data_IF_410599864836
#
_entry.id   IF_410599864836
#
_cell.length_a   1.000
_cell.length_b   1.000
_cell.length_c   1.000
_cell.angle_alpha   90.00
_cell.angle_beta   90.00
_cell.angle_gamma   90.00
#
_symmetry.space_group_name_H-M   'P 1'
#
loop_
_entity.id
_entity.type
_entity.pdbx_description
1 polymer ?
#
# COMPACT_ATOMS: atom_id res chain seq x y z
N UNK A 1 15.60 -5.94 8.50
CA UNK A 1 15.28 -5.00 7.70
C UNK A 1 14.26 -3.88 7.87
N UNK A 2 14.52 -2.88 8.12
CA UNK A 2 13.55 -1.64 8.30
C UNK A 2 13.20 -1.19 6.74
N UNK A 3 11.85 -2.10 6.58
CA UNK A 3 11.39 -1.79 4.71
C UNK A 3 10.56 -0.63 4.45
N UNK A 4 10.53 0.11 6.01
CA UNK A 4 9.74 1.26 5.80
C UNK A 4 10.24 2.66 5.47
N UNK A 5 11.84 2.57 6.01
CA UNK A 5 12.52 3.91 5.94
C UNK A 5 12.21 4.49 7.25
N UNK A 6 12.36 5.99 7.71
CA UNK A 6 11.76 6.60 8.78
C UNK A 6 11.04 7.29 8.03
N UNK A 7 9.84 7.74 8.84
CA UNK A 7 9.30 8.71 8.81
C UNK A 7 9.37 9.94 8.59
N UNK A 8 8.93 10.47 7.38
CA UNK A 8 9.19 11.95 6.92
C UNK A 8 8.49 12.51 8.12
N UNK A 9 9.29 13.63 8.82
CA UNK A 9 9.30 14.45 10.11
C UNK A 9 7.80 15.06 9.14
N UNK A 10 6.71 15.28 10.03
CA UNK A 10 5.76 16.49 9.88
C UNK A 10 4.69 15.56 8.86
N UNK A 11 4.67 14.02 8.93
CA UNK A 11 3.80 13.65 8.12
C UNK A 11 2.56 13.91 8.34
N UNK A 12 1.45 14.52 7.91
CA UNK A 12 0.24 14.70 8.38
C UNK A 12 -0.58 13.87 8.47
N UNK A 13 -1.57 13.68 9.52
CA UNK A 13 -2.77 13.19 10.03
C UNK A 13 -3.61 13.34 9.24
N UNK A 14 -4.23 13.09 8.03
CA UNK A 14 -5.52 12.81 6.72
C UNK A 14 -6.62 12.96 7.85
N UNK A 15 -7.42 13.45 7.25
CA UNK A 15 -8.91 13.68 7.47
C UNK A 15 -9.59 12.10 7.31
N UNK A 16 -10.40 11.64 7.24
CA UNK A 16 -10.90 10.20 6.82
C UNK A 16 -11.60 10.73 5.12
N UNK A 17 -12.15 12.06 5.08
CA UNK A 17 -12.11 12.31 3.56
C UNK A 17 -10.72 12.51 2.71
N UNK A 18 -9.86 13.09 3.48
CA UNK A 18 -8.79 13.36 2.61
C UNK A 18 -7.60 11.98 2.31
N UNK A 19 -7.96 10.88 3.15
CA UNK A 19 -7.45 9.72 3.09
C UNK A 19 -8.50 8.60 2.39
N UNK A 20 -9.50 8.98 1.89
CA UNK A 20 -10.34 8.21 0.88
C UNK A 20 -10.14 8.53 -0.28
N UNK A 21 -10.06 9.58 -0.82
CA UNK A 21 -9.73 10.72 -1.71
C UNK A 21 -8.18 10.51 -2.52
N UNK A 22 -7.28 10.55 -1.52
CA UNK A 22 -6.03 10.05 -1.90
C UNK A 22 -6.01 8.48 -2.26
N UNK A 23 -6.68 7.41 -1.62
CA UNK A 23 -7.17 6.19 -2.08
C UNK A 23 -7.46 5.81 -3.29
N UNK A 24 -8.84 6.85 -3.57
CA UNK A 24 -9.58 6.74 -4.69
C UNK A 24 -8.58 7.05 -6.05
N UNK A 25 -7.85 8.13 -6.10
CA UNK A 25 -6.59 8.21 -6.71
C UNK A 25 -5.66 7.63 -6.83
N UNK A 26 -5.16 6.65 -6.06
CA UNK A 26 -4.43 5.60 -6.39
C UNK A 26 -4.79 4.24 -6.68
N UNK A 27 -6.01 3.97 -6.68
CA UNK A 27 -7.05 2.99 -7.89
C UNK A 27 -7.34 3.12 -8.75
N UNK A 28 -7.26 4.40 -9.09
CA UNK A 28 -7.81 4.31 -10.74
C UNK A 28 -6.51 4.62 -11.85
N UNK A 29 -5.33 4.51 -10.89
CA UNK A 29 -4.10 4.09 -11.78
C UNK A 29 -4.17 2.90 -12.09
N UNK A 30 -3.40 2.43 -13.51
CA UNK A 30 -3.65 1.31 -13.97
C UNK A 30 -2.43 0.37 -13.51
N UNK A 31 -1.37 0.93 -12.98
CA UNK A 31 0.04 0.38 -12.82
C UNK A 31 -0.38 -0.30 -11.02
N UNK A 32 -1.36 -0.36 -10.68
CA UNK A 32 -1.43 -0.96 -9.30
C UNK A 32 -0.69 -2.19 -8.88
N UNK A 33 0.28 -2.42 -7.71
CA UNK A 33 1.32 -3.39 -8.12
C UNK A 33 -0.04 -4.91 -7.76
N UNK A 34 0.22 -5.75 -8.48
CA UNK A 34 -0.72 -6.65 -8.26
C UNK A 34 0.17 -8.11 -7.52
N UNK A 35 -0.32 -9.39 -6.72
CA UNK A 35 0.28 -10.11 -6.26
C UNK A 35 -0.40 -11.37 -6.95
N UNK A 36 0.24 -12.35 -8.02
CA UNK A 36 -0.68 -13.46 -8.06
C UNK A 36 -0.01 -15.03 -7.83
N UNK A 37 0.79 -15.09 -6.64
CA UNK A 37 1.47 -15.69 -6.22
C UNK A 37 1.83 -16.86 -6.72
N UNK A 38 2.79 -16.47 -7.84
CA UNK A 38 2.91 -17.50 -8.91
C UNK A 38 4.95 -17.78 -8.24
N UNK A 39 5.01 -18.66 -8.62
CA UNK A 39 6.49 -19.18 -8.65
C UNK A 39 7.95 -18.74 -8.86
N UNK A 40 7.71 -17.85 -9.04
CA UNK A 40 8.73 -16.53 -9.26
C UNK A 40 8.66 -15.00 -9.01
N UNK A 41 7.26 -14.98 -8.07
CA UNK A 41 6.70 -13.89 -7.33
C UNK A 41 7.50 -13.93 -5.92
N UNK A 42 8.15 -12.81 -6.01
CA UNK A 42 9.22 -12.56 -4.63
C UNK A 42 8.04 -11.64 -3.61
N UNK A 43 7.33 -11.77 -2.62
CA UNK A 43 6.21 -11.65 -1.81
C UNK A 43 7.42 -9.93 -1.40
N UNK A 44 8.64 -10.29 -1.25
CA UNK A 44 8.95 -9.21 -0.03
C UNK A 44 9.05 -8.26 -1.69
N UNK A 45 9.40 -8.26 -2.69
CA UNK A 45 9.61 -7.21 -3.85
C UNK A 45 8.30 -6.67 -4.11
N UNK A 46 7.33 -7.54 -4.40
CA UNK A 46 5.51 -7.28 -3.65
C UNK A 46 5.49 -6.36 -2.83
N UNK A 47 5.47 -6.41 -1.61
CA UNK A 47 5.41 -5.72 -0.47
C UNK A 47 6.21 -4.20 -0.95
N UNK A 48 7.31 -4.30 -0.84
CA UNK A 48 7.73 -3.27 -1.38
C UNK A 48 7.62 -2.21 -2.50
N UNK A 49 7.21 -2.71 -3.33
CA UNK A 49 6.71 -2.16 -4.76
C UNK A 49 5.30 -1.56 -4.08
N UNK A 50 4.38 -2.15 -3.45
CA UNK A 50 3.45 -1.28 -2.65
C UNK A 50 4.11 -0.27 -1.99
N UNK A 51 4.29 -0.13 -0.97
CA UNK A 51 5.07 0.37 0.25
C UNK A 51 5.49 1.65 -0.53
N UNK A 52 6.12 1.75 -1.91
CA UNK A 52 6.58 2.77 -2.83
C UNK A 52 5.71 3.34 -3.95
N UNK A 53 4.42 2.38 -4.28
CA UNK A 53 3.71 2.94 -4.82
C UNK A 53 2.22 3.78 -3.92
N UNK A 54 1.95 3.54 -2.63
CA UNK A 54 1.19 3.61 -1.92
C UNK A 54 2.17 5.36 -1.46
N UNK A 55 3.51 5.34 -0.92
CA UNK A 55 3.75 6.28 -0.56
C UNK A 55 4.32 7.59 -1.84
N UNK A 56 3.98 7.14 -3.15
CA UNK A 56 3.86 8.33 -4.19
C UNK A 56 2.52 9.18 -3.98
N UNK A 57 1.58 8.49 -3.57
CA UNK A 57 0.13 9.66 -3.09
C UNK A 57 -0.10 9.73 -1.58
N UNK A 58 1.04 10.01 -0.81
CA UNK A 58 1.49 10.52 0.48
C UNK A 58 0.83 9.43 1.36
N UNK A 59 1.02 8.15 0.96
CA UNK A 59 -0.05 7.15 2.05
C UNK A 59 1.20 6.27 2.23
N UNK A 60 1.82 7.04 3.24
CA UNK A 60 3.16 6.55 3.93
C UNK A 60 2.68 5.81 4.92
N UNK A 61 3.39 4.25 5.12
CA UNK A 61 3.19 3.42 6.04
C UNK A 61 4.10 3.51 7.14
N UNK A 62 3.89 3.54 8.31
CA UNK A 62 3.86 3.57 9.56
C UNK A 62 2.71 4.78 10.64
N UNK A 63 1.68 5.41 9.75
CA UNK A 63 0.87 5.75 10.05
C UNK A 63 -0.97 5.07 10.56
N UNK A 64 -0.65 5.01 11.85
CA UNK A 64 -2.12 3.94 12.25
C UNK A 64 -3.09 4.01 11.33
N UNK A 65 -3.69 5.25 10.71
CA UNK A 65 -5.08 5.39 9.82
C UNK A 65 -4.13 5.10 8.18
N UNK A 66 -3.33 5.06 7.63
CA UNK A 66 -3.00 4.85 6.56
C UNK A 66 -2.54 3.00 6.75
N UNK A 67 -1.96 2.35 7.74
CA UNK A 67 -1.93 1.26 7.80
C UNK A 67 -2.84 0.44 8.16
N UNK A 68 -3.71 0.43 8.68
CA UNK A 68 -5.05 -0.24 8.77
C UNK A 68 -5.87 0.07 7.00
N UNK A 69 -5.80 1.31 6.92
CA UNK A 69 -6.69 1.20 5.32
C UNK A 69 -6.08 0.59 3.88
N UNK A 70 -4.88 0.84 4.21
CA UNK A 70 -3.81 0.54 2.91
C UNK A 70 -3.32 -0.94 3.26
N UNK A 71 -3.40 -1.54 4.15
CA UNK A 71 -3.89 -3.16 4.62
C UNK A 71 -4.95 -3.77 4.56
N UNK A 72 -6.22 -3.31 4.43
CA UNK A 72 -7.70 -3.61 4.32
C UNK A 72 -7.63 -3.85 2.56
N UNK A 73 -6.77 -2.80 1.89
CA UNK A 73 -6.84 -2.81 0.29
C UNK A 73 -5.84 -3.56 -0.04
N UNK A 74 -4.19 -3.98 0.42
CA UNK A 74 -3.39 -4.92 -0.05
C UNK A 74 -4.21 -6.91 0.28
N UNK A 75 -5.18 -6.64 1.53
CA UNK A 75 -5.78 -7.94 1.52
C UNK A 75 -6.97 -8.21 0.34
N UNK A 76 -7.33 -7.19 -0.21
CA UNK A 76 -8.08 -7.08 -1.70
C UNK A 76 -7.72 -7.41 -2.63
N UNK A 77 -6.37 -6.94 -2.80
CA UNK A 77 -5.43 -6.54 -4.38
C UNK A 77 -4.76 -8.22 -4.30
N UNK A 78 -5.33 -9.39 -3.47
CA UNK A 78 -4.60 -10.54 -3.25
C UNK A 78 -5.42 -11.63 -4.29
N UNK A 79 -5.21 -12.17 -5.06
CA UNK A 79 -5.78 -13.42 -6.72
C UNK A 79 -6.17 -14.42 -5.74
N UNK A 80 -7.32 -15.24 -5.94
CA UNK A 80 -7.82 -16.16 -5.06
C UNK A 80 -6.80 -17.46 -4.96
N UNK A 81 -5.61 -17.30 -5.33
CA UNK A 81 -4.46 -18.46 -4.91
C UNK A 81 -3.75 -18.02 -3.88
N UNK A 82 -3.57 -16.68 -3.65
CA UNK A 82 -2.87 -16.45 -2.59
C UNK A 82 -3.70 -16.05 -1.32
N UNK A 83 -5.34 -15.87 -1.62
CA UNK A 83 -6.29 -15.75 -0.33
C UNK A 83 -6.49 -17.55 0.58
N UNK A 84 -5.92 -18.98 -0.53
CA UNK A 84 -5.79 -20.16 -0.10
C UNK A 84 -4.95 -20.49 1.43
#
# INVERSE_FOLDING_TARGET
WDVFGNMPPGTPEYSSEELESRIAKSLRQKETPIFAGEDNEDIDVYVRHMILWYGGFGLVLRQPQVDVRVGQLMMNHTKDKAKA
#
